data_IF_018596918476
#
_entry.id   IF_018596918476
#
_cell.length_a   1.000
_cell.length_b   1.000
_cell.length_c   1.000
_cell.angle_alpha   90.00
_cell.angle_beta   90.00
_cell.angle_gamma   90.00
#
_symmetry.space_group_name_H-M   'P 1'
#
loop_
_entity.id
_entity.type
_entity.pdbx_description
1 polymer ?
#
# COMPACT_ATOMS: atom_id res chain seq x y z
N UNK A 1 9.25 -50.18 -13.54
CA UNK A 1 8.06 -50.48 -15.02
C UNK A 1 6.92 -49.29 -14.85
N UNK A 2 7.02 -48.58 -16.22
CA UNK A 2 5.92 -47.81 -16.94
C UNK A 2 5.08 -46.88 -15.61
N UNK A 3 5.27 -45.72 -15.86
CA UNK A 3 4.92 -44.62 -17.00
C UNK A 3 3.84 -44.48 -16.64
N UNK A 4 2.77 -42.83 -16.36
CA UNK A 4 3.42 -41.91 -17.57
C UNK A 4 2.53 -40.23 -16.66
N UNK A 5 2.85 -39.33 -17.34
CA UNK A 5 2.08 -37.95 -17.51
C UNK A 5 1.88 -37.01 -16.65
N UNK A 6 2.21 -35.90 -16.24
CA UNK A 6 2.06 -34.67 -17.02
C UNK A 6 1.65 -33.61 -16.96
N UNK A 7 1.16 -32.30 -16.32
CA UNK A 7 1.19 -31.21 -16.51
C UNK A 7 1.50 -29.74 -16.34
N UNK A 8 2.63 -29.34 -16.01
CA UNK A 8 3.26 -27.70 -15.67
C UNK A 8 3.07 -27.33 -16.90
N UNK A 9 1.66 -26.18 -16.83
CA UNK A 9 1.69 -25.25 -17.45
C UNK A 9 2.96 -24.35 -17.78
N UNK A 10 4.12 -23.76 -18.38
CA UNK A 10 4.54 -23.21 -18.70
C UNK A 10 3.99 -22.19 -19.72
N UNK A 11 3.64 -20.62 -18.99
CA UNK A 11 3.21 -19.93 -20.05
C UNK A 11 4.67 -18.84 -20.58
N UNK A 12 4.99 -18.97 -21.59
CA UNK A 12 5.70 -18.02 -22.61
C UNK A 12 5.37 -16.80 -22.68
N UNK A 13 5.90 -15.45 -22.75
CA UNK A 13 6.27 -14.31 -23.05
C UNK A 13 7.42 -13.81 -23.76
N UNK A 14 7.41 -13.69 -25.01
CA UNK A 14 8.21 -13.69 -25.91
C UNK A 14 8.74 -11.98 -25.03
N UNK A 15 9.85 -11.54 -25.28
CA UNK A 15 10.63 -10.27 -25.54
C UNK A 15 12.25 -10.40 -26.48
N UNK A 16 12.10 -9.84 -27.20
CA UNK A 16 13.57 -10.25 -28.07
C UNK A 16 14.71 -8.84 -27.07
N UNK A 17 15.66 -9.89 -27.01
CA UNK A 17 17.42 -9.12 -27.27
C UNK A 17 17.83 -8.54 -26.16
N UNK A 18 18.61 -9.28 -25.65
CA UNK A 18 19.67 -8.35 -24.10
C UNK A 18 19.64 -9.68 -23.07
N UNK A 19 21.10 -9.82 -23.31
CA UNK A 19 22.05 -10.76 -22.18
C UNK A 19 21.19 -10.74 -20.66
N UNK A 20 21.39 -11.82 -20.41
CA UNK A 20 21.45 -12.37 -18.82
C UNK A 20 22.65 -12.10 -18.36
N UNK A 21 22.45 -11.11 -17.38
CA UNK A 21 23.51 -11.66 -16.45
C UNK A 21 22.31 -12.49 -15.04
N UNK A 22 23.56 -13.35 -14.41
CA UNK A 22 22.66 -14.40 -13.63
C UNK A 22 22.31 -13.45 -12.55
N UNK A 23 20.80 -13.59 -11.72
CA UNK A 23 20.82 -13.09 -10.55
C UNK A 23 21.54 -13.86 -9.23
N UNK A 24 21.98 -13.16 -8.40
CA UNK A 24 22.81 -12.95 -7.29
C UNK A 24 22.27 -13.40 -6.38
N UNK A 25 22.93 -14.79 -5.57
CA UNK A 25 22.07 -15.71 -5.00
C UNK A 25 21.19 -15.88 -3.31
N UNK A 26 20.98 -14.25 -3.19
CA UNK A 26 20.35 -13.92 -1.99
C UNK A 26 18.93 -14.17 -2.30
N UNK A 27 18.27 -14.32 -3.85
CA UNK A 27 17.26 -14.23 -4.26
C UNK A 27 16.79 -15.61 -3.64
N UNK A 28 17.22 -16.54 -3.81
CA UNK A 28 16.74 -17.71 -3.53
C UNK A 28 16.43 -18.81 -2.45
N UNK A 29 16.69 -17.53 -1.10
CA UNK A 29 16.25 -17.98 0.05
C UNK A 29 14.92 -17.32 0.26
N UNK A 30 14.05 -16.75 -0.36
CA UNK A 30 12.53 -16.15 0.11
C UNK A 30 11.40 -17.04 -0.45
N UNK A 31 11.46 -18.28 -0.95
CA UNK A 31 10.49 -19.14 -1.29
C UNK A 31 10.62 -20.57 -0.46
N UNK A 32 10.55 -19.90 0.68
CA UNK A 32 10.23 -21.86 1.47
C UNK A 32 10.11 -21.12 3.05
N UNK A 33 8.94 -19.90 2.57
CA UNK A 33 8.21 -19.17 3.92
C UNK A 33 6.93 -20.07 3.67
N UNK A 34 7.00 -21.33 4.47
CA UNK A 34 5.56 -21.98 4.56
C UNK A 34 4.43 -21.43 4.81
N UNK A 35 3.18 -21.95 3.93
CA UNK A 35 1.71 -20.71 4.96
C UNK A 35 1.45 -20.69 6.36
N UNK A 36 1.67 -19.71 6.59
CA UNK A 36 1.28 -19.41 8.13
C UNK A 36 -0.11 -18.86 8.05
N UNK A 37 -1.07 -19.94 8.02
CA UNK A 37 -2.75 -19.48 8.07
C UNK A 37 -2.56 -18.40 8.93
N UNK A 38 -3.45 -17.47 8.24
CA UNK A 38 -3.82 -16.19 9.26
C UNK A 38 -4.79 -16.57 10.03
N UNK A 39 -4.34 -17.11 11.35
CA UNK A 39 -5.41 -17.18 12.49
C UNK A 39 -5.00 -16.50 13.54
N UNK A 40 -6.03 -15.70 13.97
CA UNK A 40 -6.09 -15.24 15.41
C UNK A 40 -6.80 -15.78 16.23
N UNK A 41 -6.53 -15.81 17.69
CA UNK A 41 -6.34 -16.46 18.60
C UNK A 41 -7.19 -15.97 19.83
N UNK A 42 -8.06 -16.02 20.37
CA UNK A 42 -8.53 -14.69 21.45
C UNK A 42 -8.11 -15.08 22.65
N UNK A 43 -7.05 -14.80 23.60
CA UNK A 43 -6.66 -15.51 24.79
C UNK A 43 -7.46 -15.01 26.22
N UNK A 44 -7.44 -16.19 26.97
CA UNK A 44 -8.08 -16.20 28.07
C UNK A 44 -7.35 -15.49 29.26
N UNK A 45 -8.03 -15.44 30.08
CA UNK A 45 -7.37 -14.36 31.46
C UNK A 45 -6.32 -15.25 32.39
N UNK A 46 -5.31 -14.87 32.66
CA UNK A 46 -4.51 -15.47 33.86
C UNK A 46 -4.02 -13.79 34.49
N UNK A 47 -4.64 -13.84 35.72
CA UNK A 47 -4.37 -12.51 36.76
C UNK A 47 -2.72 -12.39 37.78
N UNK A 48 -1.91 -11.89 37.26
CA UNK A 48 -0.89 -11.43 38.48
C UNK A 48 0.01 -9.98 37.88
N UNK A 49 0.30 -9.09 37.61
CA UNK A 49 0.76 -8.15 37.88
C UNK A 49 2.29 -7.71 37.56
N UNK A 50 2.25 -7.92 35.83
CA UNK A 50 3.44 -8.29 35.27
C UNK A 50 4.26 -7.02 34.64
N UNK A 51 5.19 -6.53 34.42
CA UNK A 51 5.30 -5.40 34.26
C UNK A 51 5.54 -5.31 32.42
N UNK A 52 4.86 -4.19 31.72
CA UNK A 52 4.16 -4.10 30.77
C UNK A 52 5.68 -4.24 29.20
N UNK A 53 6.14 -4.98 29.42
CA UNK A 53 6.32 -5.67 27.80
C UNK A 53 5.57 -5.03 26.62
N UNK A 54 5.96 -4.22 25.97
CA UNK A 54 4.92 -3.99 24.74
C UNK A 54 4.26 -4.87 24.05
N UNK A 55 3.20 -5.25 24.59
CA UNK A 55 2.49 -7.13 24.15
C UNK A 55 2.20 -7.15 22.66
N UNK A 56 2.46 -7.95 22.25
CA UNK A 56 1.96 -8.68 20.58
C UNK A 56 0.79 -7.80 20.33
N UNK A 57 0.93 -7.22 19.17
CA UNK A 57 -0.85 -7.30 18.59
C UNK A 57 -1.27 -8.52 17.65
N UNK A 58 -2.35 -9.02 17.77
CA UNK A 58 -2.36 -10.32 16.68
C UNK A 58 -3.49 -9.83 16.35
N UNK A 59 -4.58 -9.09 16.65
CA UNK A 59 -6.10 -8.90 16.28
C UNK A 59 -5.97 -8.25 15.55
N UNK A 60 -5.47 -8.41 13.87
CA UNK A 60 -5.44 -7.57 13.15
C UNK A 60 -5.47 -8.93 11.80
N UNK A 61 -6.02 -8.31 10.65
CA UNK A 61 -6.45 -8.90 9.32
C UNK A 61 -5.41 -7.88 8.31
N UNK A 62 -5.47 -8.17 7.29
CA UNK A 62 -5.09 -7.63 6.15
C UNK A 62 -5.64 -7.92 4.30
N UNK A 63 -6.32 -6.75 4.35
CA UNK A 63 -7.17 -6.90 2.53
C UNK A 63 -6.38 -6.08 1.75
N UNK A 64 -6.19 -6.57 0.48
CA UNK A 64 -5.77 -6.00 -0.69
C UNK A 64 -6.83 -5.06 -1.20
N UNK A 65 -6.43 -3.93 -1.72
CA UNK A 65 -7.48 -2.89 -1.93
C UNK A 65 -7.79 -3.00 -3.69
N UNK A 66 -8.16 -2.49 -4.13
CA UNK A 66 -8.67 -2.49 -5.42
C UNK A 66 -8.78 -3.71 -6.46
N UNK A 67 -9.33 -5.14 -5.53
CA UNK A 67 -9.24 -6.37 -5.86
C UNK A 67 -10.70 -6.27 -7.35
N UNK A 68 -9.88 -6.96 -8.20
CA UNK A 68 -10.57 -6.89 -9.51
C UNK A 68 -11.17 -8.48 -9.68
N UNK A 69 -11.20 -9.73 -8.84
CA UNK A 69 -11.74 -11.05 -8.74
C UNK A 69 -13.11 -10.96 -8.46
N UNK A 70 -13.54 -12.15 -9.22
CA UNK A 70 -15.00 -12.29 -9.53
C UNK A 70 -15.71 -12.70 -8.13
N UNK A 71 -14.24 -13.03 -7.79
CA UNK A 71 -15.29 -14.41 -6.24
C UNK A 71 -14.78 -13.12 -4.85
N UNK A 72 -15.79 -13.51 -3.83
CA UNK A 72 -15.11 -12.51 -2.74
C UNK A 72 -13.82 -13.02 -2.41
N UNK A 73 -12.90 -11.83 -2.08
CA UNK A 73 -11.62 -11.83 -1.25
C UNK A 73 -11.26 -12.46 -0.03
N UNK A 74 -10.41 -13.29 -0.12
CA UNK A 74 -10.72 -13.65 1.49
C UNK A 74 -10.06 -12.86 2.28
N UNK A 75 -9.99 -12.56 3.86
CA UNK A 75 -9.69 -11.92 4.41
C UNK A 75 -8.64 -12.60 5.34
N UNK A 76 -9.45 -13.84 5.90
CA UNK A 76 -8.44 -14.49 7.14
C UNK A 76 -9.66 -15.34 8.10
N UNK A 77 -9.24 -15.81 9.24
CA UNK A 77 -10.29 -16.50 9.91
C UNK A 77 -10.63 -16.35 11.32
N UNK A 78 -11.70 -16.38 11.53
CA UNK A 78 -11.78 -16.07 13.33
C UNK A 78 -11.90 -17.75 13.88
N UNK A 79 -10.93 -17.82 14.63
CA UNK A 79 -11.10 -19.01 15.66
C UNK A 79 -11.52 -19.23 17.44
N UNK A 80 -11.83 -19.70 17.76
CA UNK A 80 -11.29 -20.36 19.42
C UNK A 80 -10.83 -21.49 19.10
N UNK A 81 -9.80 -21.39 20.30
CA UNK A 81 -9.48 -22.54 21.00
C UNK A 81 -10.53 -23.50 21.02
N UNK A 82 -11.66 -23.47 22.10
CA UNK A 82 -12.60 -24.25 22.26
C UNK A 82 -13.59 -24.75 21.03
N UNK A 83 -13.05 -24.49 19.94
CA UNK A 83 -13.68 -25.13 18.57
C UNK A 83 -12.92 -26.54 18.61
N UNK A 84 -13.73 -27.82 18.78
CA UNK A 84 -12.58 -28.63 18.51
C UNK A 84 -13.07 -29.54 16.82
N UNK A 85 -13.57 -28.63 16.08
CA UNK A 85 -14.21 -28.75 14.83
C UNK A 85 -15.48 -29.85 14.53
N UNK A 86 -15.85 -29.76 15.63
CA UNK A 86 -17.34 -30.26 14.97
C UNK A 86 -18.50 -29.35 14.94
N UNK A 87 -18.13 -28.68 14.37
CA UNK A 87 -19.73 -27.67 13.79
C UNK A 87 -20.84 -27.29 15.24
N UNK A 88 -20.04 -27.27 16.73
CA UNK A 88 -20.68 -26.46 17.32
C UNK A 88 -20.31 -25.16 17.96
N UNK A 89 -19.68 -24.21 17.19
CA UNK A 89 -19.36 -22.70 17.30
C UNK A 89 -19.90 -22.44 15.95
N UNK A 90 -20.49 -21.31 16.43
CA UNK A 90 -21.31 -20.37 15.71
C UNK A 90 -20.30 -18.92 16.10
N UNK A 91 -19.43 -18.81 14.57
CA UNK A 91 -19.00 -17.13 14.44
C UNK A 91 -19.82 -16.36 13.96
N UNK A 92 -19.92 -14.89 14.44
CA UNK A 92 -20.24 -13.80 14.57
C UNK A 92 -19.84 -12.52 14.25
N UNK A 93 -19.75 -11.92 13.28
CA UNK A 93 -19.39 -10.28 13.21
C UNK A 93 -20.20 -9.51 13.51
N UNK A 94 -19.82 -8.13 14.02
CA UNK A 94 -20.25 -6.64 14.37
C UNK A 94 -19.47 -5.50 14.36
N UNK A 95 -20.32 -4.76 14.25
CA UNK A 95 -19.57 -3.18 13.78
C UNK A 95 -19.70 -2.97 12.61
N UNK A 96 -17.99 -2.03 12.30
CA UNK A 96 -17.47 -1.35 11.01
C UNK A 96 -17.65 -2.48 9.21
N UNK A 97 -18.68 -2.24 8.67
CA UNK A 97 -19.03 -2.76 7.31
C UNK A 97 -19.33 -4.69 7.34
N UNK A 98 -19.62 -5.18 8.77
CA UNK A 98 -20.46 -6.18 8.98
C UNK A 98 -21.54 -6.43 8.40
N UNK A 99 -21.72 -7.61 7.63
CA UNK A 99 -22.62 -7.58 6.56
C UNK A 99 -22.93 -6.76 5.32
N UNK A 100 -22.09 -5.89 5.42
CA UNK A 100 -22.27 -5.01 3.81
C UNK A 100 -20.82 -5.29 3.25
N UNK A 101 -19.76 -4.98 3.86
CA UNK A 101 -18.07 -5.29 3.63
C UNK A 101 -17.80 -6.10 3.58
N UNK A 102 -17.75 -6.80 4.96
CA UNK A 102 -17.33 -8.30 5.35
C UNK A 102 -18.94 -9.04 5.79
N UNK A 103 -18.58 -10.30 5.23
CA UNK A 103 -18.97 -11.83 5.23
C UNK A 103 -18.10 -12.48 6.13
N UNK A 104 -18.78 -13.66 6.72
CA UNK A 104 -18.00 -14.43 8.28
C UNK A 104 -19.40 -15.71 7.40
N UNK A 105 -18.12 -17.04 7.36
CA UNK A 105 -18.56 -18.28 6.98
C UNK A 105 -18.88 -18.80 8.54
N UNK A 106 -20.57 -18.64 9.47
CA UNK A 106 -20.59 -18.75 10.78
C UNK A 106 -19.88 -20.18 11.30
N UNK A 107 -20.36 -21.26 10.65
CA UNK A 107 -19.41 -22.51 11.01
C UNK A 107 -17.98 -22.41 10.48
N UNK A 108 -17.25 -21.62 9.61
CA UNK A 108 -16.13 -22.26 9.81
C UNK A 108 -15.23 -20.78 10.01
N UNK A 109 -15.99 -19.79 10.49
CA UNK A 109 -15.00 -18.29 10.79
C UNK A 109 -14.42 -17.50 9.77
N UNK A 110 -14.60 -18.44 8.32
CA UNK A 110 -14.03 -17.58 7.57
C UNK A 110 -14.40 -16.30 6.97
N UNK A 111 -13.37 -15.43 6.66
CA UNK A 111 -14.15 -13.92 6.81
C UNK A 111 -13.65 -13.56 5.17
N UNK A 112 -14.40 -13.25 4.10
CA UNK A 112 -14.35 -12.71 2.49
C UNK A 112 -14.88 -10.77 3.01
N UNK A 113 -13.81 -10.05 1.97
CA UNK A 113 -14.71 -9.24 1.65
C UNK A 113 -15.42 -9.30 0.61
N UNK A 114 -16.65 -8.41 0.40
CA UNK A 114 -17.81 -8.83 -0.78
C UNK A 114 -17.91 -7.72 -1.83
N UNK A 115 -17.09 -6.68 -1.68
CA UNK A 115 -16.78 -5.64 -2.85
C UNK A 115 -15.55 -5.42 -2.55
N UNK A 116 -15.03 -4.36 -3.54
CA UNK A 116 -13.83 -3.73 -3.72
C UNK A 116 -13.44 -2.70 -2.52
N UNK A 117 -12.61 -2.76 -2.31
CA UNK A 117 -12.21 -1.72 -1.38
C UNK A 117 -10.75 -0.45 -1.94
N UNK A 118 -11.26 0.55 -1.25
CA UNK A 118 -10.23 2.00 -1.85
C UNK A 118 -9.60 2.17 -0.50
N UNK A 119 -8.27 2.22 -0.15
CA UNK A 119 -7.55 2.86 1.08
C UNK A 119 -7.43 4.26 1.03
N UNK A 120 -7.71 5.01 -0.04
CA UNK A 120 -7.43 6.08 0.12
C UNK A 120 -8.91 6.82 0.72
N UNK A 121 -10.09 5.89 0.64
CA UNK A 121 -11.24 6.06 0.74
C UNK A 121 -11.35 6.11 2.22
N UNK A 122 -10.94 4.73 2.66
CA UNK A 122 -10.81 4.09 4.07
C UNK A 122 -9.88 2.73 4.52
N UNK A 123 -9.14 3.25 5.10
CA UNK A 123 -7.81 2.12 5.64
C UNK A 123 -7.58 1.59 6.14
N UNK A 124 -8.82 1.24 7.46
CA UNK A 124 -9.15 0.77 8.04
C UNK A 124 -10.51 0.11 8.76
N UNK A 125 -11.00 -1.05 8.92
CA UNK A 125 -12.16 -1.21 9.73
C UNK A 125 -11.59 -2.47 11.26
N UNK A 126 -12.93 -1.56 11.64
CA UNK A 126 -12.83 -1.90 13.42
C UNK A 126 -14.04 -2.43 13.84
N UNK A 127 -14.08 -4.03 13.70
CA UNK A 127 -14.94 -4.87 13.70
C UNK A 127 -15.30 -5.41 15.18
N UNK A 128 -15.94 -6.60 15.62
CA UNK A 128 -16.02 -7.60 16.68
C UNK A 128 -16.60 -8.42 16.37
N UNK A 129 -15.84 -9.95 16.76
CA UNK A 129 -16.07 -10.98 17.16
C UNK A 129 -16.48 -11.59 18.61
N UNK A 130 -17.60 -12.55 17.87
CA UNK A 130 -18.22 -13.14 18.75
C UNK A 130 -18.71 -15.09 18.39
N UNK A 131 -18.23 -15.58 19.62
CA UNK A 131 -18.02 -16.86 19.48
C UNK A 131 -19.16 -18.00 20.27
N UNK A 132 -20.09 -18.16 19.61
CA UNK A 132 -21.55 -19.16 21.18
C UNK A 132 -21.15 -20.52 20.85
N UNK A 133 -21.34 -21.41 21.30
CA UNK A 133 -22.10 -22.38 21.54
C UNK A 133 -23.37 -22.47 20.39
N UNK A 134 -23.66 -23.74 19.61
CA UNK A 134 -24.88 -23.56 19.25
C UNK A 134 -25.88 -24.16 19.57
N UNK A 135 -25.60 -25.21 20.70
CA UNK A 135 -26.53 -25.31 21.32
C UNK A 135 -27.45 -24.78 22.92
N UNK A 136 -26.05 -24.48 23.09
CA UNK A 136 -26.75 -23.68 24.73
C UNK A 136 -26.99 -21.85 23.89
N UNK A 137 -26.50 -21.77 23.33
CA UNK A 137 -26.34 -20.08 22.85
C UNK A 137 -25.70 -19.13 23.64
N UNK A 138 -24.67 -19.71 24.63
CA UNK A 138 -24.25 -19.17 25.53
C UNK A 138 -22.56 -18.48 24.61
N UNK A 139 -22.08 -17.30 25.22
CA UNK A 139 -20.39 -16.76 24.77
C UNK A 139 -19.56 -17.89 25.14
N UNK A 140 -18.77 -18.56 23.99
CA UNK A 140 -17.45 -19.72 24.26
C UNK A 140 -16.24 -18.62 24.87
N UNK A 141 -16.29 -17.80 24.08
CA UNK A 141 -15.59 -16.29 23.99
C UNK A 141 -15.76 -15.09 24.59
N UNK A 142 -15.06 -14.22 25.24
CA UNK A 142 -15.70 -12.48 25.27
C UNK A 142 -15.34 -12.13 24.04
N UNK A 143 -16.63 -11.55 23.87
CA UNK A 143 -16.64 -10.12 22.80
C UNK A 143 -15.40 -9.71 22.35
N UNK A 144 -14.39 -9.70 21.29
CA UNK A 144 -13.37 -9.16 21.02
C UNK A 144 -13.33 -8.26 19.79
N UNK A 145 -12.46 -6.88 19.75
CA UNK A 145 -12.56 -6.27 18.95
C UNK A 145 -11.05 -6.69 18.26
N UNK A 146 -11.14 -6.73 16.35
CA UNK A 146 -9.98 -6.55 15.93
C UNK A 146 -10.25 -5.64 14.91
N UNK A 147 -8.93 -5.32 13.76
CA UNK A 147 -8.93 -4.35 12.53
C UNK A 147 -8.95 -5.33 11.39
N UNK A 148 -9.57 -4.62 10.43
CA UNK A 148 -8.98 -5.32 9.39
C UNK A 148 -8.34 -3.95 7.79
N UNK A 149 -7.12 -4.16 8.44
CA UNK A 149 -6.34 -3.61 7.01
C UNK A 149 -6.28 -3.29 5.88
N UNK A 150 -6.76 -2.34 5.42
CA UNK A 150 -6.60 -2.03 3.84
C UNK A 150 -5.26 -2.11 3.25
N UNK A 151 -4.10 -2.90 2.39
CA UNK A 151 -3.06 -2.71 1.97
C UNK A 151 -3.60 -2.46 0.42
N UNK A 152 -2.13 -1.34 0.80
CA UNK A 152 -1.82 -0.44 -0.44
C UNK A 152 -1.26 -1.19 -1.70
N UNK A 153 -2.28 -0.71 -2.72
CA UNK A 153 -1.28 -0.83 -3.95
C UNK A 153 -1.24 0.35 -4.83
N UNK A 154 0.10 0.51 -5.82
CA UNK A 154 0.26 1.67 -6.12
C UNK A 154 -0.83 2.02 -7.23
N UNK A 155 -1.62 2.81 -7.02
CA UNK A 155 -3.08 2.76 -7.77
C UNK A 155 -3.10 4.84 -8.45
N UNK A 156 -2.35 5.90 -7.50
CA UNK A 156 -2.74 6.88 -7.26
C UNK A 156 -1.37 7.41 -8.18
N UNK A 157 -1.35 8.55 -9.22
CA UNK A 157 -0.28 9.23 -9.52
C UNK A 157 0.19 10.58 -9.00
N UNK A 158 1.59 10.94 -8.65
CA UNK A 158 1.90 11.83 -8.03
C UNK A 158 1.08 13.04 -8.77
N UNK A 159 0.15 14.38 -7.80
CA UNK A 159 -0.44 15.08 -7.88
C UNK A 159 0.11 16.51 -7.62
N UNK A 160 0.49 17.85 -8.71
CA UNK A 160 0.75 19.23 -7.69
C UNK A 160 -0.30 19.47 -7.14
N UNK A 161 0.10 20.13 -6.00
CA UNK A 161 -0.80 20.90 -5.08
C UNK A 161 -1.74 22.36 -5.44
N UNK A 162 -0.47 23.18 -5.95
CA UNK A 162 -0.73 24.16 -6.33
C UNK A 162 -0.28 24.97 -7.50
N UNK A 163 -0.55 24.11 -8.68
CA UNK A 163 -0.98 24.65 -9.86
C UNK A 163 -1.83 25.37 -10.55
N UNK A 164 -1.30 26.29 -11.52
CA UNK A 164 0.18 26.33 -12.21
C UNK A 164 0.91 27.52 -11.19
N UNK A 165 1.88 26.82 -10.72
CA UNK A 165 3.36 27.69 -10.23
C UNK A 165 3.94 28.68 -11.27
N UNK A 166 4.14 29.84 -10.81
CA UNK A 166 4.55 31.05 -11.45
C UNK A 166 5.69 31.46 -10.58
N UNK A 167 6.77 31.78 -10.97
CA UNK A 167 7.92 32.57 -10.54
C UNK A 167 8.46 33.75 -11.06
N UNK A 168 9.08 34.94 -10.55
CA UNK A 168 9.69 35.90 -11.45
C UNK A 168 11.17 35.91 -10.70
N UNK A 169 12.07 35.91 -11.46
CA UNK A 169 13.62 35.92 -10.85
C UNK A 169 14.40 36.81 -11.55
N UNK A 170 15.24 37.85 -10.73
CA UNK A 170 15.48 39.05 -10.97
C UNK A 170 16.56 38.45 -11.80
N UNK A 171 17.26 39.70 -13.13
CA UNK A 171 18.03 39.00 -13.83
C UNK A 171 19.09 38.83 -13.78
N UNK A 172 19.86 39.68 -12.94
CA UNK A 172 21.31 39.67 -12.06
C UNK A 172 21.05 38.31 -10.47
N UNK A 173 19.96 37.66 -10.41
CA UNK A 173 20.33 36.98 -9.40
C UNK A 173 21.67 35.60 -9.54
N UNK A 174 22.47 35.76 -8.62
CA UNK A 174 23.71 34.22 -8.38
C UNK A 174 23.27 33.25 -8.59
N UNK A 175 24.05 32.10 -9.76
CA UNK A 175 24.16 30.65 -8.87
C UNK A 175 23.44 30.56 -8.00
N UNK A 176 22.57 29.67 -8.08
CA UNK A 176 21.88 29.09 -6.04
C UNK A 176 21.19 29.60 -5.47
N UNK A 177 21.10 31.15 -6.15
CA UNK A 177 19.63 31.70 -5.47
C UNK A 177 18.57 30.68 -5.97
N UNK A 178 17.36 31.12 -5.01
CA UNK A 178 15.97 30.19 -4.74
C UNK A 178 15.05 30.78 -5.59
N UNK A 179 14.30 30.14 -6.07
CA UNK A 179 13.34 30.37 -7.15
C UNK A 179 12.08 30.50 -6.95
N UNK A 180 11.67 28.93 -6.44
CA UNK A 180 10.54 28.17 -5.99
C UNK A 180 10.65 27.07 -5.13
N UNK A 181 9.60 26.67 -4.74
CA UNK A 181 9.02 25.42 -4.19
C UNK A 181 8.19 24.60 -5.04
N UNK A 182 8.51 23.30 -5.59
CA UNK A 182 6.76 23.42 -6.51
C UNK A 182 6.69 22.02 -4.81
N UNK A 183 4.86 21.61 -5.13
CA UNK A 183 4.75 20.67 -4.19
C UNK A 183 3.58 19.78 -4.66
N UNK A 184 4.36 18.30 -5.04
CA UNK A 184 3.59 17.23 -5.29
C UNK A 184 3.08 16.17 -4.21
N UNK A 185 1.53 15.82 -4.31
CA UNK A 185 1.35 14.54 -3.30
C UNK A 185 1.03 13.83 -3.82
N UNK A 186 1.20 12.23 -3.34
CA UNK A 186 0.47 11.17 -4.34
C UNK A 186 -0.02 10.59 -2.82
N UNK A 187 -1.50 9.75 -3.11
CA UNK A 187 -2.16 9.38 -2.13
C UNK A 187 -2.18 8.22 -1.83
N UNK A 188 -1.38 7.40 -2.02
CA UNK A 188 -0.83 5.83 -1.40
C UNK A 188 -0.30 6.12 -0.07
N UNK A 189 -0.20 5.30 0.25
CA UNK A 189 0.77 5.07 1.87
C UNK A 189 1.94 5.32 1.37
N UNK A 190 2.68 6.52 2.21
CA UNK A 190 3.41 6.57 2.85
C UNK A 190 5.12 5.43 3.43
N UNK A 191 3.97 4.47 4.24
CA UNK A 191 4.91 3.93 5.02
C UNK A 191 5.21 2.57 4.69
N UNK A 192 4.36 2.36 3.58
CA UNK A 192 4.55 1.18 2.90
C UNK A 192 5.18 1.15 1.56
N UNK A 193 6.43 0.32 1.20
CA UNK A 193 7.34 0.47 -0.16
C UNK A 193 7.30 1.68 -0.50
N UNK A 194 7.09 2.04 -1.56
CA UNK A 194 7.40 3.39 -2.47
C UNK A 194 6.51 4.26 -2.69
N UNK A 195 5.10 3.33 -2.96
CA UNK A 195 4.29 3.88 -3.80
C UNK A 195 3.92 5.53 -3.93
N UNK A 196 4.17 6.11 -2.33
CA UNK A 196 3.93 7.53 -2.22
C UNK A 196 5.35 8.24 -1.94
N UNK A 197 6.18 7.82 -2.75
CA UNK A 197 7.56 8.72 -2.85
C UNK A 197 7.78 8.97 -3.80
N UNK A 198 7.02 10.49 -3.97
CA UNK A 198 7.69 11.60 -5.28
C UNK A 198 9.02 11.90 -5.37
N UNK A 199 9.72 11.58 -6.81
CA UNK A 199 11.07 12.13 -7.36
C UNK A 199 10.34 13.59 -8.31
N UNK A 200 10.90 14.27 -7.88
CA UNK A 200 11.11 15.65 -8.87
C UNK A 200 12.51 15.69 -9.98
N UNK A 201 12.22 16.23 -11.09
CA UNK A 201 13.25 16.26 -12.26
C UNK A 201 12.63 17.83 -12.92
N UNK A 202 14.03 18.35 -14.15
CA UNK A 202 13.14 19.08 -14.79
C UNK A 202 13.81 18.58 -16.04
N UNK A 203 12.97 18.62 -16.91
CA UNK A 203 13.05 18.44 -17.93
C UNK A 203 13.42 19.56 -19.09
N UNK A 204 13.01 20.28 -18.96
CA UNK A 204 13.28 21.59 -19.75
C UNK A 204 13.72 22.55 -18.85
N UNK A 205 14.40 23.38 -19.40
CA UNK A 205 15.44 24.50 -18.23
C UNK A 205 16.84 24.11 -17.75
N UNK A 206 17.48 23.02 -17.79
CA UNK A 206 18.53 22.95 -17.55
C UNK A 206 19.38 23.40 -18.78
N UNK A 207 20.64 23.67 -18.44
CA UNK A 207 21.32 24.03 -17.14
C UNK A 207 21.47 25.38 -16.89
N UNK A 208 20.38 25.86 -16.79
CA UNK A 208 19.88 27.30 -15.94
C UNK A 208 19.22 27.00 -14.62
N UNK A 209 18.62 25.82 -14.62
CA UNK A 209 17.77 26.01 -12.79
C UNK A 209 18.27 24.34 -12.64
N UNK A 210 18.25 23.94 -11.65
CA UNK A 210 18.11 22.81 -10.80
C UNK A 210 17.37 23.03 -9.70
N UNK A 211 16.91 21.37 -9.62
CA UNK A 211 15.78 20.91 -8.44
C UNK A 211 16.14 19.75 -7.52
N UNK A 212 15.95 20.45 -6.26
CA UNK A 212 16.07 19.30 -5.20
C UNK A 212 15.48 17.95 -5.58
N UNK A 213 15.98 16.89 -6.17
CA UNK A 213 14.51 16.01 -6.13
C UNK A 213 13.70 15.49 -5.32
N UNK A 214 13.75 15.82 -3.85
CA UNK A 214 13.26 14.68 -3.07
C UNK A 214 12.39 16.24 -2.13
N UNK A 215 12.62 17.77 -2.24
CA UNK A 215 11.92 18.51 -1.18
C UNK A 215 11.44 19.63 -3.18
N UNK A 216 11.38 19.59 -4.70
CA UNK A 216 10.82 19.96 -4.96
C UNK A 216 11.24 21.60 -4.59
N UNK A 217 12.50 21.60 -3.98
CA UNK A 217 12.81 23.14 -4.30
C UNK A 217 13.76 23.41 -5.48
N UNK A 218 13.62 24.22 -6.47
CA UNK A 218 14.12 25.18 -7.49
C UNK A 218 15.20 26.09 -6.91
N UNK A 219 16.35 25.98 -8.32
CA UNK A 219 17.44 26.67 -7.53
C UNK A 219 18.38 27.22 -9.58
N UNK A 220 18.77 28.90 -9.37
CA UNK A 220 19.58 28.95 -10.78
C UNK A 220 20.84 27.92 -10.57
N UNK A 221 21.15 27.49 -11.73
CA UNK A 221 22.18 26.65 -11.64
C UNK A 221 23.32 27.54 -12.43
N UNK A 222 22.66 28.23 -13.49
CA UNK A 222 24.05 29.03 -14.38
C UNK A 222 23.77 30.51 -14.17
N UNK A 223 24.25 31.15 -15.13
CA UNK A 223 23.84 32.67 -15.73
C UNK A 223 23.21 32.71 -16.82
N UNK A 224 21.94 33.73 -16.03
CA UNK A 224 20.75 33.50 -16.82
C UNK A 224 20.80 34.85 -17.43
N UNK A 225 21.36 34.79 -18.75
CA UNK A 225 20.67 36.22 -19.48
C UNK A 225 19.69 36.13 -20.58
N UNK A 226 19.16 35.40 -20.49
CA UNK A 226 17.77 35.23 -21.34
C UNK A 226 16.47 35.74 -20.93
N UNK A 227 15.99 36.80 -21.80
CA UNK A 227 14.77 37.22 -21.69
C UNK A 227 13.39 36.30 -21.96
N UNK A 228 13.35 35.69 -20.38
CA UNK A 228 11.77 34.99 -20.99
C UNK A 228 12.27 33.61 -21.37
N UNK A 229 12.38 32.50 -19.99
CA UNK A 229 12.55 30.80 -20.20
C UNK A 229 11.11 30.58 -19.33
N UNK A 230 10.86 29.25 -20.11
CA UNK A 230 10.41 28.32 -19.73
C UNK A 230 10.45 27.22 -18.98
N UNK A 231 10.40 26.74 -17.49
CA UNK A 231 11.09 25.69 -16.92
C UNK A 231 9.57 24.31 -17.22
N UNK A 232 9.97 23.16 -17.66
CA UNK A 232 9.06 22.48 -17.58
C UNK A 232 9.35 21.38 -16.51
N UNK A 233 9.00 20.77 -15.23
CA UNK A 233 9.24 20.02 -14.45
C UNK A 233 8.56 18.81 -14.37
N UNK A 234 8.79 18.19 -14.02
CA UNK A 234 8.60 16.54 -14.05
C UNK A 234 8.02 16.04 -12.60
N UNK A 235 7.22 15.30 -12.10
CA UNK A 235 7.11 14.30 -11.12
C UNK A 235 7.40 13.15 -11.10
N UNK A 236 7.71 12.03 -10.44
CA UNK A 236 7.19 10.71 -10.50
C UNK A 236 7.28 9.64 -9.81
N UNK A 237 6.88 8.85 -9.00
CA UNK A 237 7.08 8.00 -8.02
C UNK A 237 8.85 7.62 -7.79
N UNK A 238 9.13 7.18 -6.91
CA UNK A 238 9.76 6.41 -6.69
C UNK A 238 10.13 4.87 -7.30
N UNK A 239 11.04 4.57 -8.57
CA UNK A 239 10.62 3.81 -9.56
C UNK A 239 9.39 3.39 -10.25
N UNK A 240 8.86 4.45 -10.45
CA UNK A 240 8.49 4.52 -11.48
C UNK A 240 7.81 5.16 -13.11
N UNK A 241 7.12 4.65 -14.05
CA UNK A 241 7.02 5.29 -15.02
C UNK A 241 6.82 7.04 -15.05
N UNK A 242 7.23 7.80 -15.96
CA UNK A 242 6.80 9.50 -15.96
C UNK A 242 5.74 9.33 -15.88
N UNK A 243 5.01 10.25 -15.00
CA UNK A 243 3.61 10.82 -15.23
C UNK A 243 2.76 11.82 -15.00
N UNK A 244 3.56 12.64 -14.81
CA UNK A 244 3.23 13.66 -15.51
C UNK A 244 4.57 15.49 -15.41
N UNK A 245 4.00 15.84 -16.88
CA UNK A 245 4.62 17.16 -17.30
C UNK A 245 4.14 18.33 -17.20
N UNK A 246 4.74 19.16 -16.26
CA UNK A 246 4.29 20.13 -15.87
C UNK A 246 4.82 21.29 -16.58
N UNK A 247 4.32 22.41 -17.17
CA UNK A 247 4.87 23.87 -18.16
C UNK A 247 4.55 24.74 -16.84
N UNK A 248 5.47 26.04 -16.84
CA UNK A 248 5.86 26.90 -16.67
C UNK A 248 6.14 27.72 -17.09
N UNK A 249 5.43 29.07 -16.85
CA UNK A 249 5.56 30.23 -17.94
C UNK A 249 6.35 31.40 -16.47
N UNK A 250 7.76 31.38 -16.94
CA UNK A 250 8.30 32.55 -15.96
C UNK A 250 8.03 34.19 -16.96
N UNK A 251 7.91 34.88 -16.31
CA UNK A 251 8.21 36.19 -16.33
C UNK A 251 9.02 36.83 -15.53
N UNK A 252 10.06 37.26 -16.08
CA UNK A 252 11.50 38.14 -15.59
C UNK A 252 10.94 39.45 -15.86
N UNK A 253 10.78 40.94 -14.21
CA UNK A 253 10.64 42.28 -14.41
C UNK A 253 12.29 42.58 -14.57
#
# INVERSE_FOLDING_TARGET
MFTRNCLSLLLWVLFDGGLLTPLHPQLQQTLEAQPRENVVTIPGRRSSAQRVKRGWVWNQFFVLEEYMGSEPQYVGKLHSDLDKGAGTVKYTLSGDGAGTVFTIDETTGDIHAIRSLDREEKPFYTLRAQAVDIDTRKPLEPESEFIIKVQDINDNEPKFLDGPYVASVPEMSPVGAYVLQVKATDADDPTYGNSARVVYSILQGQPYFSIDPKTGKCFISNNIIILLSNIYILIKQMGGSIIGVYRNKYLML
#
